data_IF_022568687902
#
_entry.id   IF_022568687902
#
_cell.length_a   1.000
_cell.length_b   1.000
_cell.length_c   1.000
_cell.angle_alpha   90.00
_cell.angle_beta   90.00
_cell.angle_gamma   90.00
#
_symmetry.space_group_name_H-M   'P 1'
#
loop_
_entity.id
_entity.type
_entity.pdbx_description
1 polymer ?
#
# COMPACT_ATOMS: atom_id res chain seq x y z
N UNK A 1 -13.48 15.00 54.24
CA UNK A 1 -13.57 15.13 52.43
C UNK A 1 -14.06 15.41 52.01
N UNK A 2 -14.13 16.80 50.90
CA UNK A 2 -15.90 16.78 50.11
C UNK A 2 -15.49 16.23 48.92
N UNK A 3 -16.16 15.35 48.62
CA UNK A 3 -16.19 14.55 47.34
C UNK A 3 -16.73 15.63 46.31
N UNK A 4 -16.40 15.86 45.33
CA UNK A 4 -17.12 16.64 44.24
C UNK A 4 -17.61 15.67 43.55
N UNK A 5 -18.41 15.27 43.53
CA UNK A 5 -19.17 14.86 41.89
C UNK A 5 -19.23 15.42 40.62
N UNK A 6 -18.91 15.45 39.84
CA UNK A 6 -19.44 16.11 38.42
C UNK A 6 -20.34 15.34 37.88
N UNK A 7 -21.69 16.04 37.38
CA UNK A 7 -23.08 15.45 36.48
C UNK A 7 -21.91 14.45 35.72
N UNK A 8 -21.90 13.52 35.05
CA UNK A 8 -21.84 12.40 33.62
C UNK A 8 -22.78 12.82 32.75
N UNK A 9 -21.84 13.93 31.92
CA UNK A 9 -22.36 14.09 30.60
C UNK A 9 -21.95 13.36 29.73
N UNK A 10 -23.15 12.58 29.77
CA UNK A 10 -23.36 12.01 28.35
C UNK A 10 -23.27 12.12 26.82
N UNK A 11 -22.43 12.60 26.16
CA UNK A 11 -22.83 13.33 24.37
C UNK A 11 -22.79 11.67 23.79
N UNK A 12 -24.22 11.49 24.08
CA UNK A 12 -24.88 10.33 23.30
C UNK A 12 -25.13 11.12 21.90
N UNK A 13 -23.70 11.03 20.71
CA UNK A 13 -24.25 10.84 19.52
C UNK A 13 -25.25 10.54 18.87
N UNK A 14 -26.41 10.90 18.87
CA UNK A 14 -27.42 10.48 17.87
C UNK A 14 -27.44 11.08 16.86
N UNK A 15 -26.49 11.18 15.98
CA UNK A 15 -26.65 11.63 14.51
C UNK A 15 -25.81 11.02 13.74
N UNK A 16 -26.21 9.87 13.54
CA UNK A 16 -26.31 9.06 11.94
C UNK A 16 -27.52 9.28 11.30
N UNK A 17 -27.88 10.09 10.71
CA UNK A 17 -29.16 10.55 10.67
C UNK A 17 -29.74 9.51 9.32
N UNK A 18 -29.21 8.44 9.38
CA UNK A 18 -29.61 7.77 8.32
C UNK A 18 -28.64 6.56 8.40
N UNK A 19 -28.89 5.37 9.06
CA UNK A 19 -28.05 3.99 9.07
C UNK A 19 -28.28 3.15 7.52
N UNK A 20 -29.24 3.31 7.48
CA UNK A 20 -29.73 2.38 6.26
C UNK A 20 -28.43 3.04 5.02
N UNK A 21 -28.34 4.45 4.72
CA UNK A 21 -27.65 5.03 4.09
C UNK A 21 -26.03 4.48 4.31
N UNK A 22 -25.40 4.89 5.10
CA UNK A 22 -24.11 4.19 5.56
C UNK A 22 -24.07 2.98 5.19
N UNK A 23 -24.82 1.87 5.92
CA UNK A 23 -24.39 0.57 5.44
C UNK A 23 -24.46 0.02 4.00
N UNK A 24 -25.37 1.12 3.11
CA UNK A 24 -25.30 0.97 1.38
C UNK A 24 -24.35 1.23 1.20
N UNK A 25 -23.59 2.56 1.58
CA UNK A 25 -21.97 3.06 1.03
C UNK A 25 -21.10 2.14 1.40
N UNK A 26 -21.08 1.46 2.26
CA UNK A 26 -20.29 0.85 3.14
C UNK A 26 -20.33 -0.84 1.75
N UNK A 27 -21.22 -1.06 1.72
CA UNK A 27 -22.13 -2.28 0.75
C UNK A 27 -21.43 -1.89 -0.87
N UNK A 28 -21.29 -0.62 -1.16
CA UNK A 28 -20.65 -0.30 -2.44
C UNK A 28 -19.35 0.32 -2.25
N UNK A 29 -19.01 0.83 -1.29
CA UNK A 29 -16.97 0.53 -0.76
C UNK A 29 -16.05 -0.72 -0.61
N UNK A 30 -16.74 -1.63 -0.25
CA UNK A 30 -15.56 -2.54 -0.05
C UNK A 30 -15.18 -3.77 -1.38
N UNK A 31 -16.35 -3.96 -2.18
CA UNK A 31 -16.14 -4.35 -3.45
C UNK A 31 -14.75 -3.02 -3.97
N UNK A 32 -14.51 -2.06 -3.86
CA UNK A 32 -13.53 -1.07 -4.88
C UNK A 32 -12.25 -1.11 -4.08
N UNK A 33 -12.85 -1.32 -2.63
CA UNK A 33 -11.32 -1.51 -1.30
C UNK A 33 -10.72 -2.72 -1.62
N UNK A 34 -11.52 -4.04 -2.04
CA UNK A 34 -10.96 -5.06 -2.90
C UNK A 34 -10.11 -5.28 -3.72
N UNK A 35 -10.40 -4.56 -4.87
CA UNK A 35 -10.28 -4.39 -5.89
C UNK A 35 -9.02 -3.40 -6.18
N UNK A 36 -8.74 -2.77 -5.01
CA UNK A 36 -7.76 -1.71 -4.97
C UNK A 36 -6.39 -2.72 -4.62
N UNK A 37 -6.84 -3.15 -3.36
CA UNK A 37 -5.55 -4.82 -2.42
C UNK A 37 -5.72 -5.58 -3.43
N UNK A 38 -6.51 -5.95 -4.55
CA UNK A 38 -6.04 -7.22 -5.34
C UNK A 38 -5.36 -6.35 -6.62
N UNK A 39 -5.28 -5.32 -7.38
CA UNK A 39 -4.28 -4.62 -8.19
C UNK A 39 -2.98 -4.38 -7.29
N UNK A 40 -2.72 -3.82 -6.31
CA UNK A 40 -1.71 -3.19 -6.00
C UNK A 40 -1.09 -4.77 -5.38
N UNK A 41 -1.63 -6.08 -5.07
CA UNK A 41 -0.64 -7.29 -4.81
C UNK A 41 -0.46 -7.90 -5.88
N UNK A 42 -0.79 -7.52 -7.61
CA UNK A 42 -0.28 -8.09 -8.40
C UNK A 42 0.71 -7.08 -9.17
N UNK A 43 1.12 -5.66 -8.71
CA UNK A 43 2.02 -4.97 -8.76
C UNK A 43 3.23 -5.20 -8.03
N UNK A 44 2.83 -5.90 -6.80
CA UNK A 44 4.00 -6.36 -6.12
C UNK A 44 4.51 -7.64 -6.21
N UNK A 45 3.85 -8.65 -6.00
CA UNK A 45 3.96 -9.71 -7.84
C UNK A 45 4.89 -9.15 -8.89
N UNK A 46 4.69 -8.96 -9.34
CA UNK A 46 5.24 -8.49 -10.37
C UNK A 46 6.93 -7.85 -10.26
N UNK A 47 6.57 -6.93 -9.19
CA UNK A 47 8.22 -6.64 -8.47
C UNK A 47 9.10 -7.49 -7.84
N UNK A 48 8.35 -8.06 -6.92
CA UNK A 48 8.98 -9.23 -6.98
C UNK A 48 10.05 -10.54 -7.89
N UNK A 49 8.98 -10.46 -9.00
CA UNK A 49 9.39 -11.36 -10.11
C UNK A 49 11.07 -10.55 -10.44
N UNK A 50 10.64 -9.87 -11.00
CA UNK A 50 11.68 -8.11 -11.79
C UNK A 50 12.65 -8.71 -10.70
N UNK A 51 12.85 -8.59 -9.10
CA UNK A 51 14.33 -8.82 -8.58
C UNK A 51 14.32 -10.33 -8.59
N UNK A 52 13.64 -10.92 -8.20
CA UNK A 52 14.13 -12.48 -8.11
C UNK A 52 15.30 -12.63 -9.57
N UNK A 53 14.46 -12.62 -11.12
CA UNK A 53 15.32 -12.45 -12.24
C UNK A 53 16.07 -11.70 -12.33
N UNK A 54 16.34 -10.46 -11.96
CA UNK A 54 17.85 -9.47 -11.36
C UNK A 54 18.98 -10.49 -10.65
N UNK A 55 18.25 -10.84 -9.75
CA UNK A 55 18.92 -11.33 -8.64
C UNK A 55 20.00 -12.68 -9.14
N UNK A 56 19.04 -13.83 -10.31
CA UNK A 56 19.13 -15.00 -10.27
C UNK A 56 17.96 -14.99 -11.35
N UNK A 57 18.96 -16.08 -12.82
CA UNK A 57 18.54 -16.12 -14.00
C UNK A 57 17.84 -17.45 -14.26
N UNK A 58 18.37 -18.24 -13.32
CA UNK A 58 18.37 -19.86 -12.96
C UNK A 58 17.49 -20.36 -11.73
N UNK A 59 17.08 -19.71 -11.09
CA UNK A 59 15.64 -19.36 -10.25
C UNK A 59 15.61 -18.48 -9.14
N UNK A 60 14.84 -18.26 -8.79
CA UNK A 60 14.36 -17.18 -7.76
C UNK A 60 14.39 -17.78 -6.30
N UNK A 61 15.06 -18.84 -6.06
CA UNK A 61 15.04 -18.54 -4.70
C UNK A 61 16.17 -17.87 -3.62
N UNK A 62 17.24 -17.31 -4.50
CA UNK A 62 18.02 -16.32 -3.90
C UNK A 62 17.15 -15.10 -4.01
N UNK A 63 16.42 -14.42 -4.90
CA UNK A 63 15.41 -13.51 -4.71
C UNK A 63 14.46 -13.35 -4.17
N UNK A 64 14.25 -14.86 -3.61
CA UNK A 64 12.97 -14.56 -2.49
C UNK A 64 13.57 -14.75 -1.29
N UNK A 65 14.76 -15.52 -0.90
CA UNK A 65 15.40 -15.31 0.56
C UNK A 65 15.60 -13.74 0.72
N UNK A 66 16.24 -13.12 0.09
CA UNK A 66 16.51 -11.05 -0.27
C UNK A 66 15.05 -10.83 0.10
N UNK A 67 14.11 -11.43 -0.70
CA UNK A 67 13.27 -9.97 -0.41
C UNK A 67 12.32 -10.93 0.37
N UNK A 68 11.94 -11.41 1.73
CA UNK A 68 11.38 -12.37 1.98
C UNK A 68 10.40 -11.73 3.29
N UNK A 69 11.27 -10.35 4.06
CA UNK A 69 10.86 -9.74 4.82
C UNK A 69 11.07 -7.75 4.42
N UNK A 70 11.10 -8.13 3.10
CA UNK A 70 10.70 -6.33 2.67
C UNK A 70 9.20 -6.33 2.37
N UNK A 71 9.16 -4.89 3.19
CA UNK A 71 7.52 -4.53 2.34
C UNK A 71 7.83 -3.86 1.56
N UNK A 72 7.02 -2.87 0.47
CA UNK A 72 6.92 -2.88 -0.72
C UNK A 72 7.56 -2.06 -0.81
N UNK A 73 8.27 -0.59 -0.23
CA UNK A 73 8.91 0.49 -0.40
C UNK A 73 10.14 -0.01 -0.21
N UNK A 74 10.52 -0.72 0.59
CA UNK A 74 11.92 -1.71 0.41
C UNK A 74 12.11 -2.24 -0.56
N UNK A 75 11.53 -3.04 -1.20
CA UNK A 75 11.40 -3.67 -2.09
C UNK A 75 11.48 -3.00 -3.56
N UNK A 76 11.15 -1.74 -3.13
CA UNK A 76 10.79 -0.88 -5.20
C UNK A 76 12.96 -0.24 -4.86
N UNK A 77 13.00 0.26 -3.89
CA UNK A 77 14.35 0.80 -3.27
C UNK A 77 15.11 -0.14 -4.03
N UNK A 78 15.14 -1.29 -3.37
CA UNK A 78 16.17 -2.57 -3.82
C UNK A 78 16.21 -2.07 -5.61
N UNK A 79 15.31 -2.88 -5.91
CA UNK A 79 14.65 -2.96 -7.18
C UNK A 79 15.28 -1.49 -8.09
N UNK A 80 15.10 -0.32 -7.82
CA UNK A 80 15.96 1.16 -8.01
C UNK A 80 17.14 0.83 -8.11
N UNK A 81 18.04 0.64 -6.98
CA UNK A 81 19.96 -0.22 -6.99
C UNK A 81 19.83 -0.72 -7.84
N UNK A 82 19.27 -1.88 -8.02
CA UNK A 82 19.94 -3.12 -8.75
C UNK A 82 19.69 -2.94 -10.29
N UNK A 83 18.61 -2.16 -10.45
CA UNK A 83 18.11 -1.54 -12.48
C UNK A 83 19.36 -0.14 -12.23
N UNK A 84 19.80 0.52 -11.52
CA UNK A 84 20.97 1.82 -11.40
C UNK A 84 22.27 0.70 -11.64
N UNK A 85 22.37 0.33 -11.26
CA UNK A 85 23.66 -0.46 -11.65
C UNK A 85 23.64 -1.25 -12.55
N UNK A 86 22.60 -1.79 -13.15
CA UNK A 86 22.63 -2.29 -14.37
C UNK A 86 22.72 -1.44 -15.67
N UNK A 87 22.01 -0.22 -15.54
CA UNK A 87 22.53 0.97 -16.42
C UNK A 87 23.44 1.16 -16.47
N UNK A 88 24.44 1.61 -15.41
CA UNK A 88 25.90 2.42 -15.59
C UNK A 88 26.40 1.41 -16.26
N UNK A 89 26.03 -0.20 -16.05
CA UNK A 89 27.10 -0.61 -17.33
C UNK A 89 26.77 -0.62 -19.17
N UNK A 90 25.91 0.06 -19.05
CA UNK A 90 25.37 0.46 -20.27
C UNK A 90 24.96 1.75 -21.15
N UNK A 91 25.87 2.95 -19.50
CA UNK A 91 25.93 4.05 -20.19
C UNK A 91 24.61 4.37 -20.15
N UNK A 92 23.71 4.15 -20.15
CA UNK A 92 21.99 4.53 -20.60
C UNK A 92 20.99 4.01 -19.61
N UNK A 93 19.99 5.01 -19.62
CA UNK A 93 18.78 4.65 -18.19
C UNK A 93 17.53 5.13 -19.30
N UNK A 94 16.54 4.29 -19.22
CA UNK A 94 15.11 4.46 -19.77
C UNK A 94 14.90 5.71 -19.49
N UNK A 95 14.30 6.58 -20.34
CA UNK A 95 14.38 8.13 -19.70
C UNK A 95 12.74 7.87 -18.96
N UNK A 96 11.89 7.31 -18.80
CA UNK A 96 10.91 7.29 -17.61
C UNK A 96 11.00 6.34 -16.91
N UNK A 97 12.49 6.26 -16.24
CA UNK A 97 12.65 5.30 -15.06
C UNK A 97 11.92 5.50 -13.60
N UNK A 98 12.93 6.91 -13.68
CA UNK A 98 12.22 7.83 -12.45
C UNK A 98 11.03 7.74 -11.87
N UNK A 99 10.06 8.38 -13.39
CA UNK A 99 8.75 8.64 -13.52
C UNK A 99 8.47 7.22 -12.80
N UNK A 100 8.22 6.09 -13.67
CA UNK A 100 7.68 4.91 -13.34
C UNK A 100 8.21 4.66 -11.05
N UNK A 101 9.21 4.71 -11.26
CA UNK A 101 9.76 4.47 -9.34
C UNK A 101 8.57 5.57 -8.41
N UNK A 102 8.63 6.62 -8.90
CA UNK A 102 7.80 7.61 -8.45
C UNK A 102 6.53 6.97 -8.31
N UNK A 103 5.97 6.98 -9.37
CA UNK A 103 4.27 6.31 -9.49
C UNK A 103 4.35 5.20 -8.69
N UNK A 104 5.20 4.19 -8.82
CA UNK A 104 4.91 2.77 -7.95
C UNK A 104 4.90 3.34 -6.42
N UNK A 105 5.84 4.05 -5.92
CA UNK A 105 5.80 4.56 -4.54
C UNK A 105 4.93 5.41 -4.19
N UNK A 106 3.94 6.18 -5.20
CA UNK A 106 2.32 6.73 -4.89
C UNK A 106 1.49 5.50 -4.89
N UNK A 107 1.27 4.74 -5.70
CA UNK A 107 0.65 3.61 -5.52
C UNK A 107 0.38 3.23 -4.07
N UNK A 108 2.09 2.72 -4.04
CA UNK A 108 1.76 2.34 -2.65
C UNK A 108 0.93 2.97 -1.25
N UNK A 109 1.46 4.80 -1.32
CA UNK A 109 0.86 5.29 -0.68
C UNK A 109 -0.30 5.56 -0.60
N UNK A 110 -1.41 5.50 -1.88
CA UNK A 110 -2.63 5.51 -2.32
C UNK A 110 -3.63 4.07 -1.52
N UNK A 111 -1.96 3.47 -1.83
CA UNK A 111 -3.21 1.73 -1.54
C UNK A 111 -3.74 1.83 -0.01
N UNK A 112 -2.19 2.52 0.71
CA UNK A 112 -2.11 2.16 2.19
C UNK A 112 -3.62 3.78 2.73
N UNK A 113 -3.34 4.59 2.27
CA UNK A 113 -4.43 5.67 2.55
C UNK A 113 -6.23 4.91 2.34
N UNK A 114 -6.53 3.93 1.08
CA UNK A 114 -7.36 3.22 0.93
C UNK A 114 -7.45 2.00 1.93
N UNK A 115 -6.85 1.73 2.45
CA UNK A 115 -6.76 0.51 3.33
C UNK A 115 -6.88 0.83 4.98
N UNK A 116 -6.30 2.37 5.39
CA UNK A 116 -6.45 2.69 6.61
C UNK A 116 -7.07 4.10 6.92
N UNK A 117 -8.19 4.25 5.90
CA UNK A 117 -9.21 5.36 6.19
C UNK A 117 -10.41 4.67 6.93
N UNK A 118 -10.92 5.77 7.58
CA UNK A 118 -12.23 5.31 8.45
C UNK A 118 -13.32 5.27 7.41
N UNK A 119 -13.38 4.77 7.32
CA UNK A 119 -14.91 4.03 6.25
C UNK A 119 -16.03 4.32 7.03
N UNK A 120 -16.11 4.13 8.18
CA UNK A 120 -17.30 4.59 9.23
C UNK A 120 -17.67 5.79 9.57
N UNK A 121 -16.89 6.57 9.22
CA UNK A 121 -16.76 7.84 9.54
C UNK A 121 -17.59 9.20 8.38
N UNK A 122 -17.48 8.68 7.61
CA UNK A 122 -18.16 8.91 6.51
C UNK A 122 -19.26 10.08 6.73
#
# INVERSE_FOLDING_TARGET
MKTKTRQFVQHLSHEIEDEDRAEAYLDDSLPLIGLVVMYFNAVEKSLDSFICEIVSDRTDALGLIVIHKLMFNAKLDLFKRLSEDFHQCFASEPTNFDALIREMSEVARLRNLVVHADWNST
#
